data_IF_953277649829
#
_entry.id   IF_953277649829
#
_cell.length_a   1.000
_cell.length_b   1.000
_cell.length_c   1.000
_cell.angle_alpha   90.00
_cell.angle_beta   90.00
_cell.angle_gamma   90.00
#
_symmetry.space_group_name_H-M   'P 1'
#
loop_
_entity.id
_entity.type
_entity.pdbx_description
1 polymer ?
#
# COMPACT_ATOMS: atom_id res chain seq x y z
N UNK A 1 -10.23 1.59 -12.32
CA UNK A 1 -9.73 2.33 -11.97
C UNK A 1 -8.61 1.35 -10.48
N UNK A 2 -7.15 1.48 -10.94
CA UNK A 2 -6.30 0.52 -10.05
C UNK A 2 -6.29 1.66 -8.72
N UNK A 3 -6.19 0.53 -8.00
CA UNK A 3 -6.05 0.72 -6.29
C UNK A 3 -4.84 0.73 -5.21
N UNK A 4 -4.24 1.75 -4.72
CA UNK A 4 -3.07 0.55 -3.81
C UNK A 4 -3.37 1.02 -2.42
N UNK A 5 -3.24 -0.27 -1.50
CA UNK A 5 -3.73 0.02 -0.67
C UNK A 5 -2.28 -0.25 0.33
N UNK A 6 -1.76 0.49 1.25
CA UNK A 6 -0.55 0.55 1.93
C UNK A 6 -1.04 0.44 3.37
N UNK A 7 -0.57 -0.31 4.23
CA UNK A 7 -0.57 -1.09 5.49
C UNK A 7 0.60 -0.85 6.24
N UNK A 8 0.62 -0.95 7.56
CA UNK A 8 1.65 -0.74 8.73
C UNK A 8 1.70 -2.43 9.23
N UNK A 9 2.77 -2.87 10.03
CA UNK A 9 3.49 -3.73 10.15
C UNK A 9 2.76 -3.68 11.94
N UNK A 10 2.82 -2.28 12.08
CA UNK A 10 2.58 -1.96 13.74
C UNK A 10 1.28 -0.60 13.79
N UNK A 11 0.39 -1.34 13.06
CA UNK A 11 -1.21 -0.90 13.07
C UNK A 11 -1.86 -0.99 14.50
N UNK A 12 -3.17 -0.71 14.94
CA UNK A 12 -3.86 -1.01 16.32
C UNK A 12 -4.15 -2.18 15.17
N UNK A 13 -4.62 -3.45 16.12
CA UNK A 13 -4.66 -4.38 16.30
C UNK A 13 -6.28 -4.14 15.14
N UNK A 14 -7.34 -3.62 15.63
CA UNK A 14 -8.39 -3.24 14.92
C UNK A 14 -7.79 -2.72 13.61
N UNK A 15 -7.86 -1.60 13.67
CA UNK A 15 -7.57 -0.52 12.48
C UNK A 15 -6.57 -1.88 11.58
N UNK A 16 -6.16 -2.54 11.85
CA UNK A 16 -4.82 -3.92 10.65
C UNK A 16 -6.07 -4.70 10.72
N UNK A 17 -6.92 -5.23 11.41
CA UNK A 17 -7.59 -6.04 10.85
C UNK A 17 -8.65 -5.62 9.79
N UNK A 18 -9.11 -4.62 9.67
CA UNK A 18 -10.01 -3.82 9.05
C UNK A 18 -9.45 -3.18 7.53
N UNK A 19 -8.22 -2.81 7.31
CA UNK A 19 -7.32 -3.09 6.81
C UNK A 19 -6.93 -4.46 5.73
N UNK A 20 -6.72 -5.31 6.38
CA UNK A 20 -6.41 -6.67 6.14
C UNK A 20 -7.54 -7.51 5.46
N UNK A 21 -8.59 -6.89 5.54
CA UNK A 21 -9.88 -7.43 5.24
C UNK A 21 -9.65 -6.92 3.52
N UNK A 22 -8.62 -6.18 3.45
CA UNK A 22 -8.90 -5.67 1.85
C UNK A 22 -7.59 -6.79 0.87
N UNK A 23 -7.22 -7.49 1.51
CA UNK A 23 -5.87 -7.87 0.87
C UNK A 23 -6.46 -9.52 -0.07
N UNK A 24 -6.48 -8.74 -1.07
CA UNK A 24 -7.36 -9.89 -2.34
C UNK A 24 -8.57 -9.06 -2.63
N UNK A 25 -9.17 -8.14 -2.25
CA UNK A 25 -10.87 -7.81 -2.07
C UNK A 25 -10.57 -7.26 -4.05
N UNK A 26 -12.13 -7.66 -3.88
CA UNK A 26 -12.23 -7.23 -5.62
C UNK A 26 -12.18 -5.14 -5.95
N UNK A 27 -11.15 -5.26 -6.91
CA UNK A 27 -11.28 -3.93 -7.01
C UNK A 27 -9.72 -3.37 -6.56
N UNK A 28 -9.10 -3.89 -5.66
CA UNK A 28 -7.64 -3.64 -5.00
C UNK A 28 -6.86 -4.21 -5.91
N UNK A 29 -5.81 -3.42 -6.25
CA UNK A 29 -4.75 -4.00 -7.62
C UNK A 29 -3.81 -3.96 -6.85
N UNK A 30 -3.11 -3.63 -5.44
CA UNK A 30 -2.03 -4.31 -4.57
C UNK A 30 -2.39 -3.46 -3.30
N UNK A 31 -1.92 -5.10 -2.84
CA UNK A 31 -1.74 -4.31 -0.84
C UNK A 31 -0.31 -4.55 -0.45
N UNK A 32 -0.18 -3.95 0.18
CA UNK A 32 1.69 -3.96 0.54
C UNK A 32 1.45 -3.74 1.96
N UNK A 33 2.55 -4.47 2.80
CA UNK A 33 2.78 -4.39 4.45
C UNK A 33 4.49 -3.61 4.63
N UNK A 34 4.35 -2.49 4.93
CA UNK A 34 5.35 -1.88 5.29
C UNK A 34 5.67 -1.72 7.03
N UNK A 35 6.93 -1.40 7.27
CA UNK A 35 7.30 -1.19 8.40
C UNK A 35 6.65 0.00 9.02
N UNK A 36 6.48 0.30 10.45
CA UNK A 36 5.80 1.51 11.17
C UNK A 36 4.33 1.46 11.65
N UNK A 37 3.86 2.37 12.36
CA UNK A 37 3.13 2.60 12.87
C UNK A 37 1.53 3.50 12.24
N UNK A 38 2.05 4.84 12.43
CA UNK A 38 0.70 5.57 11.67
C UNK A 38 0.84 5.94 10.40
N UNK A 39 2.51 6.74 10.42
CA UNK A 39 2.74 7.36 9.36
C UNK A 39 3.93 6.64 8.62
N UNK A 40 3.69 5.59 7.61
CA UNK A 40 4.36 5.27 7.29
C UNK A 40 5.45 5.61 6.06
N UNK A 41 4.98 7.09 4.73
CA UNK A 41 5.40 8.18 4.79
C UNK A 41 6.32 8.44 4.95
N UNK A 42 6.06 8.93 6.51
CA UNK A 42 7.14 9.79 7.30
C UNK A 42 7.78 8.42 8.15
N UNK A 43 7.73 7.60 8.25
CA UNK A 43 8.31 6.68 9.08
C UNK A 43 9.70 5.98 7.79
N UNK A 44 9.00 5.59 6.75
CA UNK A 44 9.96 5.01 6.00
C UNK A 44 9.47 5.82 4.50
N UNK A 45 9.77 6.53 4.37
CA UNK A 45 9.41 7.81 3.06
C UNK A 45 10.13 6.97 1.72
N UNK A 46 11.20 6.42 1.82
CA UNK A 46 11.89 5.74 0.57
C UNK A 46 11.02 4.46 0.09
N UNK A 47 10.67 3.36 1.10
CA UNK A 47 9.84 2.03 0.72
C UNK A 47 8.51 2.85 0.18
N UNK A 48 7.64 3.30 0.58
CA UNK A 48 6.34 4.30 0.46
C UNK A 48 6.91 4.76 -1.08
N UNK A 49 7.49 5.46 -1.55
CA UNK A 49 8.33 6.19 -2.24
C UNK A 49 8.10 4.95 -3.87
N UNK A 50 9.15 4.06 -3.51
CA UNK A 50 9.52 2.94 -4.34
C UNK A 50 8.26 2.11 -4.84
N UNK A 51 7.21 1.86 -3.90
CA UNK A 51 6.27 0.85 -3.97
C UNK A 51 5.18 1.86 -4.89
N UNK A 52 4.59 3.14 -4.14
CA UNK A 52 3.75 3.82 -5.15
C UNK A 52 4.55 4.10 -6.11
N UNK A 53 6.02 4.35 -6.51
CA UNK A 53 6.73 5.02 -8.15
C UNK A 53 6.16 3.03 -8.64
N UNK A 54 6.51 2.26 -8.61
CA UNK A 54 6.64 0.94 -9.28
C UNK A 54 4.72 0.70 -9.10
N UNK A 55 4.05 0.71 -8.65
CA UNK A 55 2.20 1.06 -9.00
C UNK A 55 1.81 1.82 -9.80
N UNK A 56 2.70 2.96 -10.15
CA UNK A 56 1.94 4.04 -10.89
C UNK A 56 2.87 3.62 -12.63
N UNK A 57 4.10 2.78 -12.55
CA UNK A 57 4.37 2.36 -13.66
C UNK A 57 3.90 1.21 -14.44
N UNK A 58 3.49 0.42 -13.65
CA UNK A 58 2.61 -1.16 -13.76
C UNK A 58 1.44 -0.81 -14.43
N UNK A 59 0.40 0.58 -14.04
CA UNK A 59 -0.70 0.38 -13.93
C UNK A 59 -1.00 1.82 -15.42
N UNK A 60 -0.31 2.57 -15.50
CA UNK A 60 -0.68 3.82 -16.15
C UNK A 60 0.51 3.84 -16.65
N UNK A 61 1.85 3.81 -16.75
CA UNK A 61 3.03 3.53 -17.97
C UNK A 61 3.34 2.84 -18.91
N UNK A 62 1.93 1.80 -19.34
CA UNK A 62 1.72 1.30 -20.44
C UNK A 62 1.49 1.90 -21.74
N UNK A 63 2.41 3.14 -21.76
CA UNK A 63 2.13 3.72 -23.31
C UNK A 63 3.88 3.54 -23.96
N UNK A 64 4.44 2.75 -24.76
CA UNK A 64 5.27 2.62 -25.64
C UNK A 64 4.61 1.53 -26.47
#
# INVERSE_FOLDING_TARGET
MPLLVVSTEGSPKRSKAEMEALRGAKGVSKFIEVPGALLPQEEYPTIVAEELYKFLQENFESNN
#
